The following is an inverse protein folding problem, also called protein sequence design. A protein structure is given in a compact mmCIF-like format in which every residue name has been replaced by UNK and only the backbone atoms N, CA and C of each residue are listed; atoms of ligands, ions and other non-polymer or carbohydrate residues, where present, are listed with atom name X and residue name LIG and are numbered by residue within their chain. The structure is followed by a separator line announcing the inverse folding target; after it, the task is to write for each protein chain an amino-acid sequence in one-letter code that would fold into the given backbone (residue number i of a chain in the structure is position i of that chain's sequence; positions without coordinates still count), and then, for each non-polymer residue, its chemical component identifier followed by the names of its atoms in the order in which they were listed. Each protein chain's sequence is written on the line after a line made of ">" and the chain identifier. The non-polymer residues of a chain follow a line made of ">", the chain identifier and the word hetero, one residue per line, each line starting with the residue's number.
data_IF_103779268023
#
_entry.id   IF_103779268023
#
_cell.length_a   1.000
_cell.length_b   1.000
_cell.length_c   1.000
_cell.angle_alpha   90.00
_cell.angle_beta   90.00
_cell.angle_gamma   90.00
#
_symmetry.space_group_name_H-M   'P 1'
#
loop_
_entity.id
_entity.type
_entity.pdbx_description
1 polymer ?
#
# COMPACT_ATOMS: atom_id res chain seq x y z
N UNK A 1 -22.90 61.60 -9.01
CA UNK A 1 -21.74 60.44 -10.37
C UNK A 1 -20.34 60.59 -9.42
N UNK A 2 -20.96 59.00 -9.17
CA UNK A 2 -19.92 57.59 -8.25
C UNK A 2 -19.58 56.96 -9.75
N UNK A 3 -18.19 57.06 -9.98
CA UNK A 3 -17.56 55.75 -10.63
C UNK A 3 -16.89 54.79 -9.69
N UNK A 4 -17.68 53.72 -9.96
CA UNK A 4 -17.21 52.24 -9.45
C UNK A 4 -14.92 52.24 -9.36
N UNK A 5 -14.72 51.89 -8.15
CA UNK A 5 -13.65 51.93 -8.26
C UNK A 5 -13.42 50.17 -7.42
N UNK A 6 -13.86 49.13 -8.30
CA UNK A 6 -14.00 48.29 -8.15
C UNK A 6 -12.21 47.61 -8.79
N UNK A 7 -11.17 48.03 -8.68
CA UNK A 7 -9.96 47.35 -9.50
C UNK A 7 -10.40 45.69 -8.46
N UNK A 8 -10.36 45.09 -9.94
CA UNK A 8 -10.03 43.49 -10.05
C UNK A 8 -8.78 43.71 -9.58
N UNK A 9 -8.62 42.71 -8.21
CA UNK A 9 -7.53 42.30 -7.89
C UNK A 9 -6.85 41.19 -8.98
N UNK A 10 -5.41 41.79 -10.02
CA UNK A 10 -5.19 40.40 -10.66
C UNK A 10 -4.41 39.31 -9.11
N UNK A 11 -5.50 38.34 -9.10
CA UNK A 11 -4.76 37.07 -8.37
C UNK A 11 -3.35 37.00 -8.90
N UNK A 12 -2.83 36.33 -7.81
CA UNK A 12 -0.89 36.58 -7.98
C UNK A 12 -1.18 35.23 -8.77
N UNK A 13 -0.59 35.03 -9.85
CA UNK A 13 -0.21 33.57 -10.46
C UNK A 13 0.38 32.28 -9.48
N UNK A 14 1.42 32.66 -8.88
CA UNK A 14 1.90 31.79 -7.28
C UNK A 14 0.82 31.22 -6.62
N UNK A 15 -0.12 32.31 -6.74
CA UNK A 15 -1.54 31.51 -5.33
C UNK A 15 -2.47 30.73 -6.10
N UNK A 16 -2.97 31.11 -7.62
CA UNK A 16 -3.57 30.38 -8.78
C UNK A 16 -2.53 28.99 -8.17
N UNK A 17 -1.40 28.88 -8.78
CA UNK A 17 -0.72 27.52 -8.91
C UNK A 17 -0.66 26.72 -7.52
N UNK A 18 -0.66 27.06 -6.60
CA UNK A 18 -0.67 26.75 -5.46
C UNK A 18 -1.91 26.24 -5.26
N UNK A 19 -3.04 26.74 -5.45
CA UNK A 19 -4.58 26.35 -5.45
C UNK A 19 -4.30 24.43 -6.52
N UNK A 20 -4.53 25.13 -7.20
CA UNK A 20 -4.38 24.26 -8.24
C UNK A 20 -3.59 22.89 -7.78
N UNK A 21 -2.30 23.26 -7.39
CA UNK A 21 -1.51 21.85 -6.87
C UNK A 21 -1.74 21.22 -5.87
N UNK A 22 -3.24 22.18 -4.70
CA UNK A 22 -3.82 21.80 -3.25
C UNK A 22 -4.98 21.12 -3.90
N UNK A 23 -5.52 21.16 -4.99
CA UNK A 23 -6.77 20.52 -5.77
C UNK A 23 -6.55 19.33 -5.85
N UNK A 24 -5.61 19.06 -6.68
CA UNK A 24 -4.63 17.97 -7.60
C UNK A 24 -4.37 16.57 -6.23
N UNK A 25 -3.65 17.32 -5.50
CA UNK A 25 -3.56 16.52 -4.19
C UNK A 25 -4.84 15.93 -3.51
N UNK A 26 -5.47 17.16 -3.14
CA UNK A 26 -6.72 16.62 -2.08
C UNK A 26 -7.76 15.53 -3.06
N UNK A 27 -7.68 15.53 -4.32
CA UNK A 27 -8.07 14.61 -5.48
C UNK A 27 -7.69 13.41 -5.32
N UNK A 28 -5.84 13.16 -5.12
CA UNK A 28 -5.41 11.71 -5.57
C UNK A 28 -5.69 11.02 -3.95
N UNK A 29 -5.04 12.09 -3.03
CA UNK A 29 -5.68 11.46 -1.43
C UNK A 29 -6.66 10.50 -1.21
N UNK A 30 -8.10 11.77 -1.46
CA UNK A 30 -9.06 10.96 -1.24
C UNK A 30 -9.77 10.36 -2.34
N UNK A 31 -9.05 10.15 -3.64
CA UNK A 31 -9.49 8.42 -4.11
C UNK A 31 -8.35 7.26 -3.62
N UNK A 32 -7.15 7.13 -3.30
CA UNK A 32 -6.49 6.72 -3.12
C UNK A 32 -6.23 6.25 -1.55
N UNK A 33 -6.65 6.91 -0.84
CA UNK A 33 -6.91 6.68 0.85
C UNK A 33 -6.42 5.47 1.48
N UNK A 34 -7.78 4.98 0.86
CA UNK A 34 -8.00 3.54 1.59
C UNK A 34 -7.68 2.88 0.96
N UNK A 35 -7.03 2.53 -0.60
CA UNK A 35 -6.13 1.61 -1.04
C UNK A 35 -4.66 1.86 -0.32
N UNK A 36 -4.06 2.80 -0.05
CA UNK A 36 -2.67 2.73 0.65
C UNK A 36 -3.10 2.48 1.77
N UNK A 37 -3.96 2.38 2.45
CA UNK A 37 -4.10 1.75 3.86
C UNK A 37 -4.14 0.66 4.06
N UNK A 38 -4.81 -0.26 3.27
CA UNK A 38 -5.35 -1.55 3.20
C UNK A 38 -3.49 -2.43 2.93
N UNK A 39 -3.21 -1.88 1.72
CA UNK A 39 -1.56 -2.30 1.13
C UNK A 39 -0.77 -2.15 2.67
N UNK A 40 -0.92 -0.70 3.03
CA UNK A 40 0.30 -0.19 4.40
C UNK A 40 -0.12 -1.56 5.39
N UNK A 41 -1.53 -1.60 5.82
CA UNK A 41 -1.92 -2.72 6.37
C UNK A 41 -1.32 -4.29 6.33
N UNK A 42 -1.62 -4.26 4.93
CA UNK A 42 -0.79 -5.65 4.87
C UNK A 42 0.88 -5.96 4.43
N UNK A 43 1.70 -4.96 5.05
CA UNK A 43 3.14 -4.68 4.88
C UNK A 43 3.50 -4.80 6.34
N UNK A 44 2.87 -4.16 6.83
CA UNK A 44 2.68 -4.12 8.63
C UNK A 44 2.09 -4.99 9.83
N UNK A 45 1.24 -5.45 9.66
CA UNK A 45 -0.04 -6.29 10.29
C UNK A 45 -0.42 -5.16 11.55
N UNK A 46 -0.19 -3.78 11.55
CA UNK A 46 -0.75 -3.13 12.27
C UNK A 46 -1.04 -2.24 12.36
N UNK A 47 -2.25 -1.65 12.55
CA UNK A 47 -3.41 -0.75 12.53
C UNK A 47 -2.50 1.03 12.79
N UNK A 48 -1.92 1.22 13.58
CA UNK A 48 -1.03 2.22 13.84
C UNK A 48 0.62 2.63 13.29
N UNK A 49 0.84 1.48 12.70
CA UNK A 49 1.98 1.52 11.50
C UNK A 49 1.45 1.73 10.42
N UNK A 50 0.90 1.42 10.15
CA UNK A 50 -0.50 1.38 8.41
C UNK A 50 -0.88 2.95 8.42
N UNK A 51 -1.15 3.45 9.45
CA UNK A 51 -1.69 4.70 9.45
C UNK A 51 -0.89 5.77 9.36
N UNK A 52 0.84 5.44 10.22
CA UNK A 52 2.15 6.74 10.25
C UNK A 52 2.58 6.48 8.81
N UNK A 53 2.78 4.74 8.08
CA UNK A 53 2.86 5.08 6.75
C UNK A 53 2.04 5.66 5.47
N UNK A 54 1.12 5.75 6.05
CA UNK A 54 -0.24 6.52 4.81
C UNK A 54 0.14 7.71 5.32
N UNK A 55 0.53 8.36 6.23
CA UNK A 55 1.02 10.17 6.80
C UNK A 55 2.15 10.12 6.05
N UNK A 56 3.07 9.08 6.49
CA UNK A 56 4.30 9.80 5.74
C UNK A 56 4.56 9.74 4.29
N UNK A 57 3.55 8.90 3.48
CA UNK A 57 3.38 8.52 2.06
C UNK A 57 2.59 10.11 1.64
N UNK A 58 1.65 10.38 2.01
CA UNK A 58 0.61 11.92 1.47
C UNK A 58 1.91 13.06 2.16
N UNK A 59 2.19 12.96 3.12
CA UNK A 59 3.56 13.90 3.20
C UNK A 59 4.72 14.14 1.79
N UNK A 60 5.10 12.97 1.13
CA UNK A 60 6.02 12.49 0.75
C UNK A 60 5.00 13.11 -0.92
N UNK A 61 4.13 12.35 -1.15
CA UNK A 61 3.17 12.82 -2.12
C UNK A 61 3.31 14.06 -2.26
N UNK A 62 3.02 14.96 -1.48
CA UNK A 62 2.86 16.32 -1.48
C UNK A 62 3.73 17.26 -2.19
N UNK A 63 5.41 16.93 -1.76
CA UNK A 63 5.98 17.73 -1.66
C UNK A 63 7.18 17.08 -2.93
N UNK A 64 6.28 15.60 -3.93
CA UNK A 64 7.33 15.31 -5.40
C UNK A 64 6.13 15.40 -6.02
N UNK A 65 4.79 16.20 -6.29
CA UNK A 65 3.95 15.85 -6.81
C UNK A 65 4.10 16.82 -7.88
N UNK A 66 5.11 16.97 -7.99
CA UNK A 66 5.27 18.02 -9.92
C UNK A 66 6.16 16.91 -10.27
N UNK A 67 6.42 15.99 -10.03
CA UNK A 67 7.09 15.01 -10.57
C UNK A 67 5.87 13.84 -11.24
N UNK A 68 4.89 13.69 -10.37
CA UNK A 68 3.85 12.97 -11.09
C UNK A 68 3.49 13.68 -12.50
N UNK A 69 3.54 13.24 -13.54
CA UNK A 69 3.17 13.79 -14.52
C UNK A 69 2.36 13.16 -15.68
N UNK A 70 1.62 11.83 -14.85
CA UNK A 70 0.66 11.40 -15.46
C UNK A 70 -0.61 10.78 -14.30
N UNK A 71 -1.75 11.74 -14.58
CA UNK A 71 -3.19 10.99 -13.03
C UNK A 71 -3.05 9.81 -12.83
N UNK A 72 -2.96 9.39 -14.36
CA UNK A 72 -3.88 7.88 -14.59
C UNK A 72 -2.33 6.37 -13.52
N UNK A 73 -1.23 6.98 -13.80
CA UNK A 73 -0.11 6.68 -12.72
C UNK A 73 0.19 6.80 -11.39
N UNK A 74 -1.13 7.67 -10.87
CA UNK A 74 -0.73 8.23 -9.76
C UNK A 74 -1.04 7.03 -8.63
N UNK A 75 -1.96 6.06 -8.84
CA UNK A 75 -2.05 4.78 -8.02
C UNK A 75 -0.58 3.98 -7.38
N UNK A 76 0.21 3.72 -8.19
CA UNK A 76 1.39 3.26 -8.77
C UNK A 76 2.29 3.81 -8.12
N UNK A 77 2.41 5.21 -8.60
CA UNK A 77 3.53 5.92 -8.01
C UNK A 77 2.79 6.46 -6.27
N UNK A 78 1.61 6.18 -5.37
CA UNK A 78 1.73 6.25 -4.38
C UNK A 78 2.20 4.86 -3.80
N UNK A 79 1.39 4.33 -4.21
CA UNK A 79 2.21 2.78 -3.66
C UNK A 79 3.71 2.50 -3.73
N UNK A 80 4.41 2.72 -4.67
CA UNK A 80 5.51 2.78 -5.20
C UNK A 80 6.25 4.03 -3.97
N UNK A 81 5.95 4.87 -3.50
CA UNK A 81 6.54 5.84 -2.25
C UNK A 81 5.79 5.21 -0.63
N UNK A 82 5.00 4.56 -0.77
CA UNK A 82 4.44 3.83 0.63
C UNK A 82 5.24 2.83 0.85
N UNK A 83 5.59 1.93 -0.32
CA UNK A 83 7.09 0.84 -0.28
C UNK A 83 8.35 1.72 0.07
N UNK A 84 8.44 2.45 -0.21
CA UNK A 84 10.18 3.00 0.08
C UNK A 84 10.35 3.65 1.63
N UNK A 85 9.14 4.16 1.78
CA UNK A 85 8.48 4.54 3.55
C UNK A 85 8.95 3.55 4.35
N UNK A 86 8.11 2.50 3.93
CA UNK A 86 8.02 1.05 4.86
C UNK A 86 9.54 0.27 4.21
N UNK A 87 10.55 0.33 3.76
CA UNK A 87 11.34 -0.10 3.70
C UNK A 87 12.37 1.14 4.25
N UNK A 88 12.74 2.38 3.97
CA UNK A 88 13.32 3.00 5.11
C UNK A 88 13.21 2.63 6.85
N UNK A 89 11.19 2.37 7.05
CA UNK A 89 11.70 2.34 8.62
C UNK A 89 12.03 0.99 8.95
N UNK A 90 11.83 -0.17 8.16
CA UNK A 90 12.42 -1.52 8.68
C UNK A 90 14.33 -0.98 8.75
N UNK A 91 14.51 -0.34 8.14
CA UNK A 91 16.45 0.12 8.45
C UNK A 91 16.65 0.66 9.55
N UNK A 92 15.84 1.81 9.75
CA UNK A 92 15.56 2.45 11.19
C UNK A 92 15.59 1.36 11.85
N UNK A 93 14.52 0.73 12.06
CA UNK A 93 14.49 -0.19 13.42
C UNK A 93 15.57 -0.94 13.49
N UNK A 94 16.36 -1.37 12.45
CA UNK A 94 17.23 -2.79 12.56
C UNK A 94 18.48 -1.66 13.08
N UNK A 95 19.23 -0.35 12.89
CA UNK A 95 20.33 0.20 13.34
C UNK A 95 19.46 0.59 15.27
N UNK A 96 18.34 0.67 15.29
CA UNK A 96 17.94 1.00 17.07
C UNK A 96 18.29 -0.64 17.47
N UNK A 97 17.92 -1.61 16.68
CA UNK A 97 17.24 -2.60 17.38
C UNK A 97 19.00 -3.31 17.59
N UNK A 98 20.38 -2.47 17.44
CA UNK A 98 21.81 -2.93 17.60
C UNK A 98 21.98 -3.03 19.23
N UNK A 99 20.98 -2.29 19.70
CA UNK A 99 20.81 -2.35 21.22
C UNK A 99 19.85 -3.23 22.14
N UNK A 100 18.90 -3.79 21.31
CA UNK A 100 17.63 -4.77 22.14
C UNK A 100 16.99 -5.66 21.39
N UNK A 101 17.12 -6.89 21.59
CA UNK A 101 16.89 -8.46 21.65
C UNK A 101 15.36 -8.60 22.08
N UNK A 102 14.20 -8.26 21.04
CA UNK A 102 12.93 -8.26 21.35
C UNK A 102 12.15 -8.71 20.00
N UNK A 103 12.00 -10.55 19.47
CA UNK A 103 10.78 -9.89 18.85
C UNK A 103 9.75 -10.49 19.05
N UNK A 104 8.82 -9.34 19.15
CA UNK A 104 7.37 -9.50 19.52
C UNK A 104 6.86 -9.13 17.94
N UNK A 105 6.12 -10.43 17.61
CA UNK A 105 5.07 -10.58 16.57
C UNK A 105 3.66 -10.25 17.31
N UNK A 106 3.32 -9.17 17.22
CA UNK A 106 1.97 -8.48 17.81
C UNK A 106 1.32 -9.16 17.17
N UNK A 107 0.22 -10.13 17.68
CA UNK A 107 -1.20 -10.24 17.13
C UNK A 107 -2.03 -9.73 16.99
N UNK A 108 -2.47 -8.68 15.75
CA UNK A 108 -3.53 -7.44 15.81
C UNK A 108 -4.47 -8.45 15.50
N UNK A 109 -5.18 -8.75 16.56
CA UNK A 109 -6.67 -8.91 16.71
C UNK A 109 -7.32 -7.65 16.04
N UNK A 110 -8.04 -7.37 14.99
CA UNK A 110 -8.52 -6.48 14.51
C UNK A 110 -10.27 -6.72 14.19
N UNK A 111 -11.06 -6.77 15.54
CA UNK A 111 -12.35 -6.52 15.54
C UNK A 111 -13.04 -6.12 14.34
N UNK A 112 -13.13 -7.19 13.14
CA UNK A 112 -14.49 -6.93 12.04
C UNK A 112 -15.37 -8.11 11.81
N UNK A 113 -16.51 -8.53 11.55
CA UNK A 113 -17.28 -9.35 11.23
C UNK A 113 -16.87 -10.28 10.53
N UNK A 114 -15.40 -10.12 10.21
CA UNK A 114 -14.89 -11.59 8.92
C UNK A 114 -15.34 -12.52 9.26
N UNK A 115 -15.70 -13.19 7.90
CA UNK A 115 -16.26 -14.75 7.89
C UNK A 115 -14.95 -15.42 8.20
N UNK A 116 -14.78 -17.04 8.45
CA UNK A 116 -13.54 -17.62 9.06
C UNK A 116 -12.72 -18.01 8.57
N UNK A 117 -13.51 -17.70 6.70
CA UNK A 117 -12.60 -18.52 5.38
C UNK A 117 -12.28 -17.25 5.11
N UNK A 118 -12.14 -15.42 5.40
CA UNK A 118 -11.04 -14.67 5.14
C UNK A 118 -10.27 -14.40 6.04
N UNK A 119 -10.22 -14.94 7.66
CA UNK A 119 -9.43 -15.02 8.32
C UNK A 119 -7.91 -16.02 7.55
N UNK A 120 -8.82 -17.21 7.59
CA UNK A 120 -7.71 -18.35 6.96
C UNK A 120 -6.97 -18.03 5.38
N UNK A 121 -7.65 -17.53 4.76
CA UNK A 121 -7.09 -16.73 3.31
C UNK A 121 -6.17 -15.77 3.65
N UNK A 122 -6.52 -14.70 5.04
CA UNK A 122 -5.16 -14.40 5.50
C UNK A 122 -4.43 -14.55 5.82
N UNK A 123 -4.24 -15.80 6.67
CA UNK A 123 -2.99 -15.91 7.11
C UNK A 123 -1.83 -16.94 6.39
N UNK A 124 -2.82 -17.52 5.26
CA UNK A 124 -2.29 -18.63 4.39
C UNK A 124 -1.40 -17.82 3.33
N UNK A 125 -2.03 -16.27 3.20
CA UNK A 125 -1.18 -15.16 2.37
C UNK A 125 -0.27 -14.84 3.08
N UNK A 126 -0.09 -14.66 4.57
CA UNK A 126 0.99 -13.87 5.40
C UNK A 126 1.85 -15.27 5.52
N UNK A 127 1.72 -16.60 5.45
CA UNK A 127 2.51 -17.51 5.13
C UNK A 127 3.79 -17.14 4.19
N UNK A 128 3.01 -17.02 3.06
CA UNK A 128 4.09 -16.83 1.69
C UNK A 128 5.07 -16.24 2.34
N UNK A 129 6.61 -16.32 1.22
CA UNK A 129 7.88 -15.55 1.55
C UNK A 129 7.41 -14.66 0.86
N UNK A 130 8.07 -13.18 1.57
CA UNK A 130 7.59 -11.88 1.04
C UNK A 130 7.65 -11.88 -0.41
N UNK A 131 8.83 -12.25 -0.85
CA UNK A 131 8.68 -12.28 -2.48
C UNK A 131 7.72 -13.06 -2.96
N UNK A 132 6.81 -13.97 -2.94
CA UNK A 132 5.55 -14.27 -3.36
C UNK A 132 4.52 -13.36 -3.27
N UNK A 133 4.45 -13.21 -1.80
CA UNK A 133 3.31 -12.74 -1.13
C UNK A 133 3.47 -10.87 -1.30
N UNK A 134 4.07 -10.33 -1.46
CA UNK A 134 3.92 -8.76 -2.59
C UNK A 134 3.74 -8.30 -3.59
N UNK A 135 3.87 -9.16 -4.63
CA UNK A 135 2.83 -9.41 -6.08
C UNK A 135 1.73 -9.53 -5.88
N UNK A 136 1.65 -10.53 -5.14
CA UNK A 136 -0.21 -11.20 -4.91
C UNK A 136 -0.62 -10.34 -4.42
N UNK A 137 -0.57 -9.25 -3.58
CA UNK A 137 -1.07 -8.65 -2.34
C UNK A 137 -1.17 -7.35 -3.56
N UNK A 138 -0.18 -7.03 -4.40
CA UNK A 138 -0.14 -5.91 -5.27
C UNK A 138 -1.87 -6.43 -6.24
N UNK A 139 -1.59 -7.47 -6.89
CA UNK A 139 -2.67 -8.10 -7.64
C UNK A 139 -3.95 -7.91 -7.37
N UNK A 140 -4.15 -8.49 -6.17
CA UNK A 140 -5.24 -9.06 -5.69
C UNK A 140 -5.85 -7.34 -4.91
N UNK A 141 -5.50 -6.87 -4.18
CA UNK A 141 -6.11 -6.00 -2.85
C UNK A 141 -6.17 -4.90 -3.88
N UNK A 142 -4.64 -4.42 -4.86
CA UNK A 142 -4.40 -3.13 -5.87
C UNK A 142 -4.77 -3.04 -7.10
N UNK A 143 -5.21 -4.31 -7.11
CA UNK A 143 -5.70 -4.34 -8.99
C UNK A 143 -4.75 -3.85 -10.14
N UNK A 144 -2.94 -4.41 -9.78
CA UNK A 144 -2.31 -4.43 -10.86
C UNK A 144 -1.95 -5.47 -11.96
N UNK A 145 -1.80 -5.22 -13.13
CA UNK A 145 -1.37 -5.79 -13.84
C UNK A 145 0.11 -6.54 -13.41
N UNK A 146 0.65 -7.45 -14.49
CA UNK A 146 1.72 -8.10 -14.26
C UNK A 146 2.75 -6.95 -14.72
N UNK A 147 2.98 -5.94 -15.58
CA UNK A 147 3.71 -4.86 -16.09
C UNK A 147 3.98 -3.87 -14.94
N UNK A 148 2.81 -3.51 -14.73
CA UNK A 148 2.55 -2.34 -13.31
C UNK A 148 3.31 -2.83 -12.24
N UNK A 149 3.09 -4.25 -12.03
CA UNK A 149 4.08 -4.97 -10.08
C UNK A 149 5.18 -4.63 -10.98
N UNK A 150 5.69 -5.39 -12.16
CA UNK A 150 7.30 -5.22 -12.70
C UNK A 150 7.68 -3.78 -12.10
N UNK A 151 7.07 -2.84 -12.61
CA UNK A 151 7.28 -1.21 -12.49
C UNK A 151 7.56 -0.77 -11.15
N UNK A 152 6.30 -0.88 -10.22
CA UNK A 152 6.38 -0.62 -8.83
C UNK A 152 7.37 -1.79 -7.78
N UNK A 153 7.73 -2.71 -8.11
CA UNK A 153 9.11 -3.81 -7.54
C UNK A 153 10.24 -3.72 -8.54
N UNK A 154 10.54 -2.90 -9.06
CA UNK A 154 11.34 -2.61 -9.82
C UNK A 154 12.61 -4.19 -10.28
N UNK A 155 11.30 -5.35 -11.02
CA UNK A 155 11.76 -6.36 -11.48
C UNK A 155 11.21 -6.59 -13.14
N UNK A 156 11.52 -7.35 -13.40
CA UNK A 156 11.40 -7.87 -14.85
C UNK A 156 10.03 -8.47 -14.57
N UNK A 157 8.78 -8.26 -15.40
CA UNK A 157 7.89 -8.96 -15.84
C UNK A 157 7.29 -10.59 -16.12
N UNK A 158 8.97 -11.04 -16.35
CA UNK A 158 9.11 -12.72 -16.50
C UNK A 158 9.19 -12.86 -15.27
N UNK A 159 9.64 -12.47 -13.92
CA UNK A 159 10.27 -12.23 -12.50
C UNK A 159 9.08 -12.27 -11.78
N UNK A 160 7.85 -11.65 -12.49
CA UNK A 160 6.48 -11.45 -11.79
C UNK A 160 5.66 -11.93 -11.35
N UNK A 161 5.65 -12.58 -12.78
CA UNK A 161 4.54 -13.48 -13.63
C UNK A 161 5.04 -15.18 -13.02
N UNK A 162 6.21 -15.28 -12.95
CA UNK A 162 7.19 -16.51 -12.32
C UNK A 162 6.81 -16.47 -10.31
N UNK A 163 6.73 -15.59 -9.71
CA UNK A 163 6.22 -15.50 -8.17
C UNK A 163 4.96 -15.27 -7.93
N UNK A 164 4.13 -14.84 -8.85
CA UNK A 164 2.60 -14.68 -8.71
C UNK A 164 2.02 -16.04 -9.18
N UNK A 165 2.85 -17.06 -9.74
CA UNK A 165 2.35 -18.48 -9.99
C UNK A 165 2.77 -19.00 -8.85
N UNK A 166 4.11 -19.01 -8.12
CA UNK A 166 4.79 -19.95 -7.34
C UNK A 166 3.50 -19.81 -6.14
N UNK A 167 2.88 -18.15 -5.96
CA UNK A 167 2.32 -17.64 -5.05
C UNK A 167 0.99 -18.57 -5.06
N UNK A 168 0.37 -18.70 -6.09
CA UNK A 168 -0.85 -19.22 -6.45
C UNK A 168 -0.71 -20.78 -5.78
N UNK A 169 0.51 -21.75 -6.47
CA UNK A 169 0.67 -22.75 -6.18
C UNK A 169 0.36 -23.34 -4.77
N UNK A 170 1.47 -22.54 -3.74
CA UNK A 170 1.33 -22.43 -2.23
C UNK A 170 0.45 -22.58 -1.46
N UNK A 171 -0.14 -21.37 -2.08
CA UNK A 171 -1.84 -21.08 -1.54
C UNK A 171 -2.51 -22.12 -1.93
N UNK A 172 -2.96 -22.97 -3.01
CA UNK A 172 -3.66 -24.01 -3.17
C UNK A 172 -3.57 -25.19 -2.72
N UNK A 173 -1.98 -25.72 -2.55
CA UNK A 173 -1.54 -26.76 -1.54
C UNK A 173 -1.69 -26.30 -0.28
N UNK A 174 -1.53 -25.64 0.66
CA UNK A 174 -1.85 -25.10 1.37
C UNK A 174 -3.15 -25.13 2.39
N UNK A 175 -4.50 -25.04 1.11
CA UNK A 175 -5.54 -25.14 1.24
C UNK A 175 -6.24 -25.94 1.45
N UNK A 176 -5.50 -26.93 0.35
CA UNK A 176 -5.56 -28.65 0.18
C UNK A 176 -5.25 -29.40 1.61
N UNK A 177 -4.37 -29.01 1.99
CA UNK A 177 -3.32 -30.00 3.16
C UNK A 177 -5.13 -29.06 4.50
N UNK A 178 -5.01 -28.11 5.03
CA UNK A 178 -6.02 -27.51 5.23
C UNK A 178 -7.58 -28.62 5.20
N UNK A 179 -8.04 -28.32 4.25
CA UNK A 179 -9.15 -29.53 3.68
C UNK A 179 -9.35 -30.61 4.56
N UNK A 180 -8.01 -31.08 4.08
CA UNK A 180 -7.83 -32.56 4.56
C UNK A 180 -7.52 -32.92 5.67
N UNK A 181 -7.08 -31.93 6.40
CA UNK A 181 -6.83 -31.73 7.80
C UNK A 181 -8.29 -32.16 8.90
N UNK A 182 -9.50 -31.03 8.23
CA UNK A 182 -10.47 -30.83 8.39
C UNK A 182 -11.43 -31.76 8.47
N UNK A 183 -11.27 -32.50 7.28
CA UNK A 183 -12.25 -33.98 7.00
C UNK A 183 -11.56 -35.19 7.96
N UNK A 184 -10.39 -34.72 8.50
CA UNK A 184 -10.15 -36.51 9.11
C UNK A 184 -10.44 -36.03 11.02
N UNK A 185 -11.08 -34.86 10.95
CA UNK A 185 -11.06 -34.24 12.91
C UNK A 185 -13.20 -34.78 12.89
N UNK A 186 -13.83 -34.70 11.88
CA UNK A 186 -14.78 -35.30 11.87
C UNK A 186 -15.47 -36.84 11.16
N UNK A 187 -14.99 -37.45 11.25
CA UNK A 187 -15.05 -39.05 10.85
C UNK A 187 -14.61 -39.48 12.31
#
# INVERSE_FOLDING_TARGET
>A
MFRNFFGKKKQDPSVSLDMDKQRRYEALVRAWHRDLYRYAYWLCHDAHIAEDLVQETCLRAWRSLDSLQDDKAAKAWLITILRRENARRFERKQLDLVDIDDHAIADATSSVESNADQHLLQRLIMNLAPEYREPLILQIMAGFNGDEIAQILELNRNTVMTRLFRARNQLKEQLENQSQQRGNRNG
#
